data_IF_311094037006
#
_entry.id   IF_311094037006
#
_cell.length_a   1.000
_cell.length_b   1.000
_cell.length_c   1.000
_cell.angle_alpha   90.00
_cell.angle_beta   90.00
_cell.angle_gamma   90.00
#
_symmetry.space_group_name_H-M   'P 1'
#
loop_
_entity.id
_entity.type
_entity.pdbx_description
1 polymer ?
2 polymer ?
3 polymer ?
4 non-polymer ?
5 non-polymer ?
6 water ?
#
# COMPACT_ATOMS: atom_id res chain seq x y z
N UNK A 1 -10.72 0.47 0.63
CA UNK A 1 -11.05 0.85 -0.77
C UNK A 1 -12.51 1.27 -0.90
N UNK A 2 -12.75 2.45 -1.46
CA UNK A 2 -14.12 2.92 -1.67
C UNK A 2 -14.43 2.84 -3.15
N UNK A 3 -15.62 2.35 -3.48
CA UNK A 3 -16.02 2.25 -4.87
C UNK A 3 -15.24 1.22 -5.66
N UNK A 4 -14.75 0.19 -4.98
CA UNK A 4 -13.99 -0.85 -5.65
C UNK A 4 -14.80 -2.13 -5.78
N UNK A 5 -14.11 -3.23 -6.07
CA UNK A 5 -14.77 -4.53 -6.20
C UNK A 5 -13.96 -5.58 -5.44
N UNK A 6 -14.59 -6.72 -5.13
CA UNK A 6 -13.89 -7.77 -4.41
C UNK A 6 -12.95 -8.51 -5.34
N UNK A 7 -11.67 -8.50 -5.03
CA UNK A 7 -10.69 -9.15 -5.88
C UNK A 7 -10.94 -10.65 -5.87
N UNK A 8 -10.62 -11.31 -6.98
CA UNK A 8 -10.77 -12.75 -7.08
C UNK A 8 -9.80 -13.31 -6.03
N UNK A 9 -10.21 -14.38 -5.34
CA UNK A 9 -9.41 -14.98 -4.29
C UNK A 9 -7.96 -15.27 -4.71
N UNK A 10 -7.03 -14.63 -4.03
CA UNK A 10 -5.60 -14.80 -4.28
C UNK A 10 -5.15 -14.34 -5.65
N UNK A 11 -5.83 -13.35 -6.21
CA UNK A 11 -5.45 -12.83 -7.52
C UNK A 11 -4.43 -11.69 -7.37
N UNK A 12 -4.10 -11.37 -6.12
CA UNK A 12 -3.13 -10.33 -5.78
C UNK A 12 -2.17 -10.97 -4.78
N UNK A 13 -1.40 -11.98 -5.23
CA UNK A 13 -0.45 -12.74 -4.43
C UNK A 13 0.63 -11.97 -3.67
N UNK A 14 0.95 -10.76 -4.11
CA UNK A 14 1.96 -9.94 -3.45
C UNK A 14 1.38 -9.11 -2.30
N UNK A 15 0.07 -9.16 -2.13
CA UNK A 15 -0.62 -8.40 -1.09
C UNK A 15 -0.48 -9.02 0.30
N UNK A 16 -0.03 -8.24 1.27
CA UNK A 16 0.11 -8.74 2.62
C UNK A 16 -0.66 -7.87 3.60
N UNK A 17 -0.98 -8.45 4.75
CA UNK A 17 -1.69 -7.76 5.80
C UNK A 17 -0.79 -7.64 7.02
N UNK A 18 -0.58 -6.42 7.51
CA UNK A 18 0.24 -6.21 8.69
C UNK A 18 -0.71 -6.30 9.87
N UNK A 19 -0.41 -7.20 10.79
CA UNK A 19 -1.28 -7.44 11.92
C UNK A 19 -0.60 -7.38 13.29
N UNK A 20 -1.29 -6.80 14.26
CA UNK A 20 -0.79 -6.71 15.62
C UNK A 20 -2.01 -6.88 16.52
N UNK A 21 -2.73 -7.97 16.29
CA UNK A 21 -3.94 -8.25 17.04
C UNK A 21 -5.05 -8.23 16.01
N UNK A 22 -4.89 -7.33 15.05
CA UNK A 22 -5.85 -7.17 13.96
C UNK A 22 -5.18 -6.35 12.86
N UNK A 23 -5.69 -6.50 11.63
CA UNK A 23 -5.16 -5.79 10.48
C UNK A 23 -5.13 -4.30 10.75
N UNK A 24 -4.02 -3.64 10.42
CA UNK A 24 -3.92 -2.20 10.60
C UNK A 24 -3.40 -1.49 9.34
N UNK A 25 -2.70 -2.22 8.48
CA UNK A 25 -2.15 -1.65 7.26
C UNK A 25 -1.85 -2.74 6.25
N UNK A 26 -1.60 -2.32 5.01
CA UNK A 26 -1.27 -3.26 3.96
C UNK A 26 0.23 -3.25 3.72
N UNK A 27 0.67 -4.06 2.77
CA UNK A 27 2.08 -4.13 2.46
C UNK A 27 2.23 -4.85 1.14
N UNK A 28 3.46 -4.94 0.66
CA UNK A 28 3.70 -5.59 -0.62
C UNK A 28 4.97 -6.43 -0.51
N UNK A 29 4.90 -7.69 -0.91
CA UNK A 29 6.04 -8.60 -0.87
C UNK A 29 6.87 -8.41 -2.13
N UNK A 30 8.10 -7.92 -1.98
CA UNK A 30 8.96 -7.70 -3.15
C UNK A 30 10.16 -8.64 -3.15
N UNK A 31 10.26 -9.45 -2.11
CA UNK A 31 11.37 -10.36 -1.93
C UNK A 31 10.88 -11.46 -0.96
N UNK A 32 11.46 -12.65 -1.04
CA UNK A 32 11.04 -13.74 -0.16
C UNK A 32 11.19 -13.39 1.33
N UNK A 33 12.05 -12.42 1.64
CA UNK A 33 12.27 -12.03 3.03
C UNK A 33 11.89 -10.59 3.34
N UNK A 34 11.51 -9.83 2.33
CA UNK A 34 11.18 -8.43 2.58
C UNK A 34 9.82 -7.95 2.07
N UNK A 35 9.21 -7.09 2.88
CA UNK A 35 7.91 -6.49 2.58
C UNK A 35 8.06 -4.97 2.64
N UNK A 36 7.46 -4.26 1.70
CA UNK A 36 7.54 -2.80 1.72
C UNK A 36 6.15 -2.25 2.04
N UNK A 37 6.11 -1.22 2.88
CA UNK A 37 4.86 -0.60 3.29
C UNK A 37 5.11 0.90 3.50
N UNK A 38 4.23 1.54 4.25
CA UNK A 38 4.34 2.98 4.51
C UNK A 38 4.92 3.21 5.91
N UNK A 39 5.75 4.25 6.03
CA UNK A 39 6.37 4.57 7.31
C UNK A 39 5.37 5.01 8.37
N UNK A 40 4.25 5.62 7.97
CA UNK A 40 3.28 6.07 8.97
C UNK A 40 2.49 4.91 9.57
N UNK A 41 2.74 3.71 9.07
CA UNK A 41 2.08 2.50 9.57
C UNK A 41 2.94 1.85 10.67
N UNK A 42 4.09 2.46 10.93
CA UNK A 42 5.01 1.92 11.92
C UNK A 42 4.44 1.50 13.26
N UNK A 43 4.89 0.33 13.70
CA UNK A 43 4.55 -0.27 14.99
C UNK A 43 5.78 -1.10 15.30
N UNK A 44 6.17 -1.19 16.58
CA UNK A 44 7.36 -1.96 16.94
C UNK A 44 7.16 -3.46 16.81
N UNK A 45 5.92 -3.91 16.95
CA UNK A 45 5.61 -5.32 16.84
C UNK A 45 4.65 -5.55 15.68
N UNK A 46 5.07 -6.37 14.72
CA UNK A 46 4.22 -6.61 13.55
C UNK A 46 4.28 -8.04 13.05
N UNK A 47 3.11 -8.61 12.77
CA UNK A 47 3.04 -9.95 12.21
C UNK A 47 2.57 -9.77 10.77
N UNK A 48 3.35 -10.30 9.83
CA UNK A 48 3.01 -10.22 8.42
C UNK A 48 2.16 -11.43 8.01
N UNK A 49 1.03 -11.19 7.36
CA UNK A 49 0.15 -12.26 6.94
C UNK A 49 0.07 -12.31 5.42
N UNK A 50 0.63 -13.37 4.84
CA UNK A 50 0.65 -13.54 3.40
C UNK A 50 -0.37 -14.58 2.94
N UNK A 51 -0.75 -14.49 1.66
CA UNK A 51 -1.71 -15.43 1.12
C UNK A 51 -3.10 -15.23 1.67
N UNK A 52 -3.37 -14.02 2.15
CA UNK A 52 -4.66 -13.68 2.71
C UNK A 52 -5.69 -13.27 1.66
N UNK A 53 -6.95 -13.45 1.99
CA UNK A 53 -8.06 -13.01 1.15
C UNK A 53 -9.14 -12.57 2.11
N UNK A 54 -9.57 -13.49 2.98
CA UNK A 54 -10.57 -13.20 4.00
C UNK A 54 -9.82 -13.15 5.33
N UNK A 55 -9.42 -11.96 5.76
CA UNK A 55 -8.66 -11.84 6.99
C UNK A 55 -9.37 -12.24 8.28
N UNK A 56 -10.61 -12.72 8.16
CA UNK A 56 -11.34 -13.14 9.35
C UNK A 56 -11.53 -14.64 9.45
N UNK A 57 -10.97 -15.39 8.50
CA UNK A 57 -11.11 -16.84 8.50
C UNK A 57 -9.95 -17.60 7.90
N UNK A 58 -9.39 -18.54 8.65
CA UNK A 58 -8.29 -19.34 8.13
C UNK A 58 -8.79 -20.12 6.92
N UNK A 59 -8.15 -19.90 5.78
CA UNK A 59 -8.53 -20.55 4.54
C UNK A 59 -7.59 -21.72 4.21
N UNK A 60 -6.38 -21.68 4.76
CA UNK A 60 -5.42 -22.74 4.53
C UNK A 60 -4.28 -22.43 3.58
N UNK A 61 -4.21 -21.20 3.11
CA UNK A 61 -3.16 -20.78 2.19
C UNK A 61 -2.30 -19.71 2.82
N UNK A 62 -2.62 -19.32 4.05
CA UNK A 62 -1.88 -18.27 4.74
C UNK A 62 -0.57 -18.70 5.34
N UNK A 63 0.33 -17.73 5.46
CA UNK A 63 1.63 -17.91 6.05
C UNK A 63 1.74 -16.72 6.99
N UNK A 64 1.70 -16.96 8.29
CA UNK A 64 1.83 -15.90 9.27
C UNK A 64 3.26 -15.85 9.74
N UNK A 65 3.96 -14.77 9.39
CA UNK A 65 5.36 -14.62 9.77
C UNK A 65 5.60 -13.28 10.49
N UNK A 66 6.27 -13.34 11.63
CA UNK A 66 6.55 -12.14 12.41
C UNK A 66 7.67 -11.33 11.77
N UNK A 67 7.65 -10.02 11.99
CA UNK A 67 8.67 -9.15 11.45
C UNK A 67 9.91 -9.32 12.31
N UNK A 68 11.07 -9.44 11.67
CA UNK A 68 12.33 -9.58 12.39
C UNK A 68 12.94 -8.20 12.54
N UNK A 69 12.81 -7.40 11.48
CA UNK A 69 13.33 -6.04 11.47
C UNK A 69 12.35 -5.11 10.78
N UNK A 70 12.27 -3.88 11.27
CA UNK A 70 11.38 -2.87 10.70
C UNK A 70 12.24 -1.64 10.44
N UNK A 71 12.38 -1.24 9.19
CA UNK A 71 13.20 -0.09 8.84
C UNK A 71 12.45 1.00 8.09
N UNK A 72 12.22 2.12 8.77
CA UNK A 72 11.53 3.26 8.17
C UNK A 72 12.58 4.13 7.49
N UNK A 73 12.18 4.83 6.43
CA UNK A 73 13.10 5.69 5.69
C UNK A 73 13.64 6.80 6.60
N UNK A 74 14.97 6.95 6.66
CA UNK A 74 15.59 7.98 7.51
C UNK A 74 15.10 9.40 7.27
N UNK A 75 14.67 9.70 6.05
CA UNK A 75 14.19 11.02 5.71
C UNK A 75 12.67 11.19 5.81
N UNK A 76 11.99 10.18 6.33
CA UNK A 76 10.54 10.26 6.48
C UNK A 76 10.12 11.49 7.29
N UNK A 77 9.21 12.29 6.74
CA UNK A 77 8.75 13.50 7.42
C UNK A 77 7.29 13.32 7.83
N UNK A 78 7.05 13.18 9.13
CA UNK A 78 5.70 12.99 9.64
C UNK A 78 4.73 14.12 9.37
N UNK A 79 5.25 15.31 9.11
CA UNK A 79 4.41 16.46 8.84
C UNK A 79 3.96 16.52 7.38
N UNK A 80 4.90 16.32 6.47
CA UNK A 80 4.60 16.37 5.03
C UNK A 80 4.32 15.00 4.44
N UNK A 81 4.69 13.96 5.17
CA UNK A 81 4.52 12.58 4.71
C UNK A 81 5.48 12.24 3.56
N UNK A 82 6.49 13.09 3.38
CA UNK A 82 7.47 12.86 2.32
C UNK A 82 8.32 11.65 2.75
N UNK A 83 8.60 10.76 1.80
CA UNK A 83 9.37 9.54 2.03
C UNK A 83 8.59 8.55 2.90
N UNK A 84 7.30 8.44 2.66
CA UNK A 84 6.45 7.53 3.40
C UNK A 84 6.66 6.12 2.87
N UNK A 85 7.79 5.52 3.25
CA UNK A 85 8.13 4.18 2.79
C UNK A 85 8.83 3.46 3.94
N UNK A 86 8.53 2.17 4.08
CA UNK A 86 9.10 1.37 5.16
C UNK A 86 9.36 -0.07 4.73
N UNK A 87 10.49 -0.62 5.15
CA UNK A 87 10.84 -2.00 4.81
C UNK A 87 10.74 -2.90 6.02
N UNK A 88 10.23 -4.10 5.80
CA UNK A 88 10.07 -5.07 6.87
C UNK A 88 10.75 -6.38 6.50
N UNK A 89 11.69 -6.81 7.34
CA UNK A 89 12.36 -8.08 7.08
C UNK A 89 11.62 -9.15 7.88
N UNK A 90 11.28 -10.26 7.22
CA UNK A 90 10.57 -11.35 7.87
C UNK A 90 11.57 -12.21 8.63
N UNK A 91 11.14 -12.78 9.77
CA UNK A 91 12.04 -13.61 10.58
C UNK A 91 12.36 -14.94 9.89
N UNK A 92 11.55 -15.31 8.91
CA UNK A 92 11.79 -16.54 8.15
C UNK A 92 11.31 -16.27 6.73
N UNK A 93 12.01 -16.83 5.73
CA UNK A 93 11.62 -16.63 4.33
C UNK A 93 10.18 -17.05 4.05
N UNK A 94 9.50 -16.29 3.22
CA UNK A 94 8.14 -16.63 2.84
C UNK A 94 8.26 -17.63 1.70
N UNK A 95 7.47 -18.69 1.74
CA UNK A 95 7.51 -19.69 0.68
C UNK A 95 6.64 -19.21 -0.47
N UNK A 96 7.26 -19.04 -1.63
CA UNK A 96 6.54 -18.57 -2.81
C UNK A 96 5.85 -19.71 -3.56
N UNK A 97 4.60 -19.48 -3.94
CA UNK A 97 3.80 -20.45 -4.67
C UNK A 97 2.76 -19.66 -5.46
N UNK A 98 1.62 -20.28 -5.76
CA UNK A 98 0.57 -19.60 -6.52
C UNK A 98 -0.17 -18.53 -5.73
N UNK A 99 -0.27 -18.71 -4.41
CA UNK A 99 -0.97 -17.75 -3.55
C UNK A 99 -0.09 -16.68 -2.93
N UNK A 100 1.22 -16.87 -2.98
CA UNK A 100 2.17 -15.92 -2.41
C UNK A 100 3.31 -15.67 -3.39
N UNK A 101 3.35 -14.47 -3.97
CA UNK A 101 4.40 -14.14 -4.93
C UNK A 101 4.88 -12.71 -4.73
N UNK A 102 6.04 -12.42 -5.30
CA UNK A 102 6.62 -11.09 -5.20
C UNK A 102 6.13 -10.20 -6.33
N UNK A 103 6.24 -8.89 -6.13
CA UNK A 103 5.84 -7.94 -7.16
C UNK A 103 7.14 -7.26 -7.55
N UNK A 104 7.29 -6.94 -8.83
CA UNK A 104 8.51 -6.30 -9.31
C UNK A 104 8.62 -4.83 -8.93
N UNK A 105 9.85 -4.38 -8.73
CA UNK A 105 10.10 -2.98 -8.40
C UNK A 105 10.05 -2.28 -9.76
N UNK A 106 9.77 -0.97 -9.77
CA UNK A 106 9.71 -0.28 -11.05
C UNK A 106 11.03 -0.21 -11.80
N UNK A 107 10.95 -0.43 -13.12
CA UNK A 107 12.12 -0.38 -13.98
C UNK A 107 12.28 1.07 -14.44
N UNK A 108 11.21 1.83 -14.24
CA UNK A 108 11.17 3.25 -14.58
C UNK A 108 9.88 3.80 -13.98
N UNK A 109 9.76 5.11 -13.92
CA UNK A 109 8.56 5.73 -13.38
C UNK A 109 7.44 5.56 -14.40
N UNK A 110 6.20 5.69 -13.94
CA UNK A 110 5.06 5.51 -14.81
C UNK A 110 4.60 6.79 -15.50
N UNK A 111 4.18 6.66 -16.75
CA UNK A 111 3.70 7.79 -17.51
C UNK A 111 2.32 8.12 -16.97
N UNK A 112 1.89 9.37 -17.15
CA UNK A 112 0.58 9.80 -16.70
C UNK A 112 -0.48 9.05 -17.50
N UNK A 113 -1.55 8.65 -16.82
CA UNK A 113 -2.61 7.93 -17.50
C UNK A 113 -2.44 6.42 -17.41
N UNK A 114 -1.31 5.99 -16.87
CA UNK A 114 -1.05 4.56 -16.73
C UNK A 114 -2.07 3.97 -15.77
N UNK A 115 -2.78 2.94 -16.22
CA UNK A 115 -3.79 2.29 -15.38
C UNK A 115 -3.07 1.44 -14.35
N UNK A 116 -3.54 1.49 -13.11
CA UNK A 116 -2.92 0.71 -12.04
C UNK A 116 -3.97 -0.05 -11.25
N UNK A 117 -3.51 -0.99 -10.44
CA UNK A 117 -4.39 -1.79 -9.59
C UNK A 117 -4.07 -1.50 -8.13
N UNK A 118 -5.06 -1.00 -7.40
CA UNK A 118 -4.90 -0.70 -5.99
C UNK A 118 -5.71 -1.74 -5.20
N UNK A 119 -5.15 -2.22 -4.10
CA UNK A 119 -5.81 -3.24 -3.28
C UNK A 119 -5.62 -3.00 -1.79
N UNK A 120 -6.52 -3.58 -0.98
CA UNK A 120 -6.43 -3.41 0.46
C UNK A 120 -7.71 -3.77 1.20
N UNK A 121 -7.60 -3.87 2.52
CA UNK A 121 -8.73 -4.20 3.38
C UNK A 121 -9.19 -2.98 4.17
N UNK A 122 -8.86 -1.79 3.69
CA UNK A 122 -9.24 -0.58 4.39
C UNK A 122 -10.73 -0.24 4.30
N UNK A 123 -11.10 0.90 4.89
CA UNK A 123 -12.47 1.39 4.91
C UNK A 123 -13.07 1.43 3.51
N UNK A 124 -14.24 0.83 3.35
CA UNK A 124 -14.92 0.80 2.06
C UNK A 124 -16.01 1.86 1.95
N UNK A 125 -16.25 2.56 3.05
CA UNK A 125 -17.27 3.60 3.10
C UNK A 125 -16.63 4.90 3.57
N UNK B 1 -17.95 6.12 1.56
CA UNK B 1 -17.38 7.46 1.86
C UNK B 1 -18.02 8.06 3.11
N UNK B 2 -19.12 7.46 3.55
CA UNK B 2 -19.83 7.94 4.73
C UNK B 2 -20.08 6.83 5.75
N UNK B 3 -19.16 6.69 6.71
CA UNK B 3 -19.30 5.68 7.73
C UNK B 3 -18.01 4.92 8.00
N UNK B 4 -18.13 3.71 8.55
CA UNK B 4 -16.99 2.87 8.87
C UNK B 4 -17.33 1.42 8.60
N UNK B 5 -16.91 0.92 7.44
CA UNK B 5 -17.16 -0.46 7.05
C UNK B 5 -15.89 -1.16 6.55
N UNK B 6 -15.30 -1.99 7.41
CA UNK B 6 -14.09 -2.73 7.08
C UNK B 6 -14.39 -4.12 6.55
N UNK B 7 -14.02 -4.39 5.29
CA UNK B 7 -14.24 -5.67 4.65
C UNK B 7 -13.34 -6.78 5.18
N UNK B 8 -13.78 -8.02 5.00
CA UNK B 8 -13.01 -9.17 5.42
C UNK B 8 -12.34 -9.70 4.16
N UNK B 9 -12.93 -9.35 3.03
CA UNK B 9 -12.43 -9.76 1.73
C UNK B 9 -11.62 -8.65 1.08
N UNK B 10 -10.47 -9.01 0.52
CA UNK B 10 -9.60 -8.05 -0.14
C UNK B 10 -10.32 -7.30 -1.26
N UNK B 11 -10.25 -5.98 -1.22
CA UNK B 11 -10.90 -5.15 -2.23
C UNK B 11 -9.93 -4.69 -3.30
N UNK B 12 -10.45 -4.47 -4.51
CA UNK B 12 -9.65 -4.04 -5.65
C UNK B 12 -10.22 -2.79 -6.32
N UNK B 13 -9.33 -2.03 -6.97
CA UNK B 13 -9.74 -0.82 -7.64
C UNK B 13 -8.70 -0.45 -8.67
N UNK B 14 -9.15 -0.24 -9.91
CA UNK B 14 -8.23 0.16 -10.97
C UNK B 14 -8.34 1.67 -11.14
N UNK B 15 -7.21 2.35 -11.09
CA UNK B 15 -7.16 3.81 -11.22
C UNK B 15 -5.96 4.23 -12.04
N UNK B 16 -6.05 5.39 -12.71
CA UNK B 16 -4.94 5.89 -13.53
C UNK B 16 -4.01 6.83 -12.79
N UNK B 17 -2.77 6.89 -13.26
CA UNK B 17 -1.79 7.80 -12.69
C UNK B 17 -2.19 9.18 -13.19
N UNK B 18 -2.49 10.08 -12.28
CA UNK B 18 -2.87 11.44 -12.65
C UNK B 18 -1.62 12.26 -12.93
N UNK B 19 -1.74 13.25 -13.80
CA UNK B 19 -0.62 14.12 -14.14
C UNK B 19 -0.16 14.92 -12.93
N UNK B 20 0.96 15.61 -13.07
CA UNK B 20 1.50 16.43 -12.00
C UNK B 20 0.54 17.57 -11.74
N UNK B 21 0.05 18.14 -12.83
CA UNK B 21 -0.88 19.25 -12.80
C UNK B 21 -2.06 18.97 -11.87
N UNK B 22 -2.82 17.93 -12.18
CA UNK B 22 -3.99 17.56 -11.38
C UNK B 22 -3.67 17.28 -9.92
N UNK B 23 -2.46 16.75 -9.69
CA UNK B 23 -2.03 16.41 -8.34
C UNK B 23 -1.67 17.64 -7.53
N UNK B 24 -0.81 18.50 -8.10
CA UNK B 24 -0.39 19.71 -7.43
C UNK B 24 -1.54 20.69 -7.29
N UNK B 25 -2.43 20.73 -8.28
CA UNK B 25 -3.56 21.65 -8.22
C UNK B 25 -4.58 21.19 -7.18
N UNK B 26 -4.55 19.90 -6.82
CA UNK B 26 -5.46 19.37 -5.83
C UNK B 26 -4.97 19.65 -4.42
N UNK B 27 -3.65 19.68 -4.24
CA UNK B 27 -3.04 19.95 -2.93
C UNK B 27 -1.92 20.97 -3.11
N UNK B 28 -2.27 22.26 -3.19
CA UNK B 28 -1.30 23.35 -3.35
C UNK B 28 -0.13 23.32 -2.38
N UNK B 29 1.07 23.25 -2.94
CA UNK B 29 2.30 23.22 -2.16
C UNK B 29 2.52 22.03 -1.25
N UNK B 30 1.69 20.99 -1.38
CA UNK B 30 1.82 19.81 -0.53
C UNK B 30 2.40 18.57 -1.20
N UNK B 31 2.53 18.59 -2.51
CA UNK B 31 3.06 17.44 -3.24
C UNK B 31 4.55 17.60 -3.55
N UNK B 32 5.36 16.67 -3.06
CA UNK B 32 6.79 16.70 -3.28
C UNK B 32 7.16 15.81 -4.46
N UNK B 33 8.44 15.82 -4.81
CA UNK B 33 8.90 15.01 -5.92
C UNK B 33 8.81 13.52 -5.67
N UNK B 34 8.47 13.12 -4.45
CA UNK B 34 8.36 11.70 -4.12
C UNK B 34 6.92 11.24 -3.94
N UNK B 35 5.99 11.99 -4.54
CA UNK B 35 4.58 11.66 -4.44
C UNK B 35 3.92 11.73 -5.81
N UNK B 36 2.90 10.90 -5.99
CA UNK B 36 2.15 10.89 -7.23
C UNK B 36 0.70 10.66 -6.85
N UNK B 37 -0.21 11.20 -7.64
CA UNK B 37 -1.63 11.03 -7.37
C UNK B 37 -2.19 10.00 -8.32
N UNK B 38 -3.05 9.15 -7.78
CA UNK B 38 -3.69 8.11 -8.58
C UNK B 38 -5.13 8.10 -8.12
N UNK B 39 -6.06 8.17 -9.06
CA UNK B 39 -7.46 8.16 -8.68
C UNK B 39 -8.38 8.86 -9.67
N UNK B 40 -9.45 9.43 -9.12
CA UNK B 40 -10.44 10.13 -9.92
C UNK B 40 -10.80 11.45 -9.24
N UNK B 41 -10.71 12.54 -9.99
CA UNK B 41 -11.03 13.87 -9.46
C UNK B 41 -12.52 14.02 -9.14
N UNK B 42 -13.34 13.13 -9.68
CA UNK B 42 -14.77 13.19 -9.45
C UNK B 42 -15.15 12.49 -8.14
N UNK B 43 -14.14 12.01 -7.42
CA UNK B 43 -14.40 11.33 -6.16
C UNK B 43 -15.16 10.03 -6.35
N UNK B 44 -15.43 9.33 -5.25
CA UNK B 44 -16.16 8.08 -5.34
C UNK B 44 -15.29 6.84 -5.39
N UNK B 45 -14.10 6.96 -5.96
CA UNK B 45 -13.17 5.82 -6.06
C UNK B 45 -11.83 6.24 -5.47
N UNK B 46 -11.37 5.51 -4.45
CA UNK B 46 -10.11 5.90 -3.82
C UNK B 46 -9.68 4.91 -2.74
N UNK B 47 -8.42 5.02 -2.32
CA UNK B 47 -7.93 4.16 -1.26
C UNK B 47 -8.35 4.88 0.02
N UNK B 48 -8.39 4.17 1.13
CA UNK B 48 -8.83 4.80 2.38
C UNK B 48 -8.09 4.24 3.58
N UNK B 49 -8.43 4.76 4.75
CA UNK B 49 -7.80 4.32 5.99
C UNK B 49 -7.90 2.80 6.05
N UNK B 50 -6.77 2.15 6.34
CA UNK B 50 -6.75 0.69 6.38
C UNK B 50 -6.02 0.14 5.17
N UNK B 51 -6.03 0.86 4.06
CA UNK B 51 -5.33 0.43 2.85
C UNK B 51 -3.89 0.92 2.89
N UNK B 52 -3.60 1.81 3.83
CA UNK B 52 -2.26 2.37 4.00
C UNK B 52 -1.14 1.35 3.94
N UNK B 53 -0.08 1.70 3.24
CA UNK B 53 1.06 0.80 3.10
C UNK B 53 0.83 -0.19 1.97
N UNK B 54 -0.39 -0.21 1.46
CA UNK B 54 -0.75 -1.10 0.38
C UNK B 54 -0.11 -0.79 -0.97
N UNK B 55 -0.18 -1.75 -1.92
CA UNK B 55 0.39 -1.59 -3.25
C UNK B 55 -0.46 -0.94 -4.34
N UNK B 56 0.22 -0.26 -5.25
CA UNK B 56 -0.41 0.35 -6.41
C UNK B 56 0.46 -0.24 -7.52
N UNK B 57 -0.07 -1.24 -8.20
CA UNK B 57 0.72 -1.90 -9.25
C UNK B 57 0.25 -1.50 -10.63
N UNK B 58 1.20 -1.06 -11.45
CA UNK B 58 0.91 -0.66 -12.82
C UNK B 58 1.86 -1.41 -13.73
N UNK B 59 1.32 -2.05 -14.76
CA UNK B 59 2.10 -2.81 -15.72
C UNK B 59 3.06 -3.79 -15.05
N UNK B 60 2.56 -4.49 -14.04
CA UNK B 60 3.38 -5.46 -13.33
C UNK B 60 4.47 -4.88 -12.46
N UNK B 61 4.43 -3.58 -12.18
CA UNK B 61 5.45 -2.94 -11.36
C UNK B 61 4.85 -2.14 -10.21
N UNK B 62 5.46 -2.26 -9.03
CA UNK B 62 5.00 -1.53 -7.86
C UNK B 62 5.42 -0.09 -8.06
N UNK B 63 4.46 0.77 -8.39
CA UNK B 63 4.74 2.19 -8.63
C UNK B 63 4.33 3.08 -7.45
N UNK B 64 3.44 2.59 -6.60
CA UNK B 64 3.02 3.41 -5.47
C UNK B 64 2.71 2.67 -4.19
N UNK B 65 2.73 3.42 -3.09
CA UNK B 65 2.41 2.88 -1.77
C UNK B 65 1.32 3.79 -1.18
N UNK B 66 0.18 3.22 -0.82
CA UNK B 66 -0.92 4.00 -0.24
C UNK B 66 -0.30 4.84 0.89
N UNK B 67 -0.38 6.15 0.77
CA UNK B 67 0.22 7.03 1.76
C UNK B 67 -0.74 7.99 2.46
N UNK B 68 -1.29 8.95 1.73
CA UNK B 68 -2.22 9.88 2.35
C UNK B 68 -3.22 10.49 1.37
N UNK B 69 -3.95 11.48 1.87
CA UNK B 69 -4.95 12.18 1.08
C UNK B 69 -5.83 12.94 2.05
N UNK B 70 -6.81 13.67 1.53
CA UNK B 70 -7.72 14.41 2.41
C UNK B 70 -9.03 13.62 2.44
N UNK B 71 -9.23 12.84 3.50
CA UNK B 71 -10.44 12.04 3.61
C UNK B 71 -10.39 10.88 2.63
N UNK B 72 -11.55 10.41 2.19
CA UNK B 72 -11.58 9.30 1.24
C UNK B 72 -12.59 9.50 0.14
N UNK B 73 -12.11 9.43 -1.09
CA UNK B 73 -12.95 9.55 -2.28
C UNK B 73 -13.69 10.87 -2.46
N UNK B 74 -13.19 11.93 -1.83
CA UNK B 74 -13.81 13.25 -1.97
C UNK B 74 -13.41 13.79 -3.33
N UNK B 75 -14.29 14.54 -3.99
CA UNK B 75 -13.98 15.07 -5.30
C UNK B 75 -12.84 16.09 -5.26
N UNK B 76 -11.99 16.04 -6.28
CA UNK B 76 -10.85 16.93 -6.39
C UNK B 76 -9.82 16.64 -5.31
N UNK B 77 -10.01 15.52 -4.60
CA UNK B 77 -9.09 15.09 -3.56
C UNK B 77 -8.64 13.64 -3.77
N UNK B 78 -7.88 13.39 -4.84
CA UNK B 78 -7.41 12.03 -5.14
C UNK B 78 -6.33 11.59 -4.14
N UNK B 79 -6.21 10.29 -3.95
CA UNK B 79 -5.20 9.78 -3.02
C UNK B 79 -3.81 10.10 -3.53
N UNK B 80 -2.87 10.21 -2.60
CA UNK B 80 -1.49 10.50 -2.96
C UNK B 80 -0.67 9.32 -2.48
N UNK B 81 0.28 8.91 -3.33
CA UNK B 81 1.10 7.75 -3.02
C UNK B 81 2.58 8.00 -3.11
N UNK B 82 3.33 7.25 -2.32
CA UNK B 82 4.79 7.36 -2.33
C UNK B 82 5.22 6.91 -3.73
N UNK B 83 6.04 7.72 -4.38
CA UNK B 83 6.54 7.43 -5.73
C UNK B 83 7.70 6.44 -5.61
N UNK B 84 7.36 5.15 -5.67
CA UNK B 84 8.34 4.08 -5.52
C UNK B 84 9.51 4.07 -6.50
N UNK B 85 9.30 4.59 -7.71
CA UNK B 85 10.38 4.60 -8.70
C UNK B 85 11.58 5.45 -8.30
N UNK B 86 11.47 6.20 -7.21
CA UNK B 86 12.60 7.01 -6.74
C UNK B 86 13.36 6.27 -5.64
N UNK B 87 12.76 5.20 -5.12
CA UNK B 87 13.36 4.47 -4.01
C UNK B 87 14.02 3.13 -4.28
N UNK B 88 14.18 2.77 -5.55
CA UNK B 88 14.79 1.47 -5.85
C UNK B 88 16.18 1.32 -5.21
N UNK B 89 17.06 2.31 -5.43
CA UNK B 89 18.40 2.28 -4.85
C UNK B 89 18.36 2.09 -3.34
N UNK B 90 17.52 2.88 -2.68
CA UNK B 90 17.39 2.79 -1.24
C UNK B 90 16.94 1.38 -0.83
N UNK B 91 15.94 0.86 -1.54
CA UNK B 91 15.43 -0.48 -1.26
C UNK B 91 16.53 -1.54 -1.42
N UNK B 92 17.28 -1.44 -2.52
CA UNK B 92 18.34 -2.41 -2.79
C UNK B 92 19.41 -2.37 -1.71
N UNK B 93 19.96 -1.20 -1.47
CA UNK B 93 21.00 -1.02 -0.46
C UNK B 93 20.57 -1.51 0.90
N UNK B 94 19.36 -1.15 1.31
CA UNK B 94 18.85 -1.57 2.60
C UNK B 94 18.76 -3.09 2.72
N UNK B 95 18.29 -3.74 1.66
CA UNK B 95 18.17 -5.20 1.68
C UNK B 95 19.53 -5.90 1.74
N UNK B 96 20.52 -5.33 1.07
CA UNK B 96 21.85 -5.91 1.05
C UNK B 96 22.62 -5.72 2.36
N UNK B 97 22.28 -4.69 3.11
CA UNK B 97 22.96 -4.39 4.38
C UNK B 97 22.25 -4.96 5.60
N UNK B 98 21.13 -5.64 5.39
CA UNK B 98 20.39 -6.23 6.49
C UNK B 98 19.91 -7.63 6.10
N UNK C 1 -8.14 10.64 4.97
CA UNK C 1 -7.22 10.46 3.82
C UNK C 1 -7.19 9.01 3.36
N UNK C 2 -6.00 8.46 3.26
CA UNK C 2 -5.83 7.07 2.86
C UNK C 2 -4.78 6.54 3.82
N UNK C 3 -5.15 6.58 5.09
CA UNK C 3 -4.30 6.14 6.19
C UNK C 3 -4.72 4.81 6.80
N UNK C 4 -4.45 4.67 8.09
CA UNK C 4 -4.78 3.45 8.81
C UNK C 4 -6.13 3.62 9.50
N UNK C 5 -6.51 2.62 10.29
CA UNK C 5 -7.78 2.66 11.02
C UNK C 5 -7.86 1.45 11.94
N UNK C 6 -7.98 0.27 11.34
CA UNK C 6 -8.04 -0.96 12.12
C UNK C 6 -6.68 -1.19 12.77
N UNK C 7 -6.65 -2.08 13.76
CA UNK C 7 -5.42 -2.41 14.45
C UNK C 7 -4.45 -1.27 14.69
N UNK C 8 -4.94 -0.03 14.66
CA UNK C 8 -4.09 1.13 14.88
C UNK C 8 -4.45 1.71 16.25
N UNK C 9 -5.61 1.31 16.75
CA UNK C 9 -6.10 1.75 18.05
C UNK C 9 -5.31 1.10 19.18
X LIG D 1 -7.71 -16.00 5.61
X LIG E 1 -0.57 3.86 16.81
X LIG E 1 -1.68 4.45 17.16
X LIG E 1 0.28 4.28 15.96
X LIG E 1 -0.18 2.55 17.41
#
# INVERSE_FOLDING_TARGET
IVGGYTCAANSIPYQVSLNSGSHFCGGSLINSQWVVSAAHCYKSRIQVRLGEHNIDVLEGNEQFINAAKIITHPNFNGNTLDNDIMLIKLSSPATLNSRVATVSLPRSCAAAGTECLISGWGNTK
SSGSSYPSLLQCLKAPVLSDSSCKSSYPGQITGNMICVGFLEGGKDSCQGDSGGPVVCNGQLQGIVSWGYGCAQKNKPGVYTKVCNYVNWIQQTIAAN
GKDSCQGDS
CA CA
ACT C O OXT CH3
#
